data_IF_096641951614
#
_entry.id   IF_096641951614
#
_cell.length_a   1.000
_cell.length_b   1.000
_cell.length_c   1.000
_cell.angle_alpha   90.00
_cell.angle_beta   90.00
_cell.angle_gamma   90.00
#
_symmetry.space_group_name_H-M   'P 1'
#
loop_
_entity.id
_entity.type
_entity.pdbx_description
1 polymer ?
#
# COMPACT_ATOMS: atom_id res chain seq x y z
N UNK A 1 34.94 -57.32 14.36
CA UNK A 1 35.68 -57.68 13.10
C UNK A 1 35.68 -56.36 12.36
N UNK A 2 37.43 -56.78 12.42
CA UNK A 2 38.46 -56.84 11.74
C UNK A 2 38.13 -56.89 10.16
N UNK A 3 39.22 -56.17 9.35
CA UNK A 3 40.83 -55.90 9.33
C UNK A 3 40.73 -55.26 7.76
N UNK A 4 41.72 -54.41 7.88
CA UNK A 4 42.72 -54.03 6.40
C UNK A 4 42.54 -54.74 5.26
N UNK A 5 42.72 -53.99 4.55
CA UNK A 5 44.30 -53.82 3.79
C UNK A 5 44.10 -53.57 2.09
N UNK A 6 44.53 -52.68 1.49
CA UNK A 6 45.79 -52.00 0.63
C UNK A 6 45.21 -53.07 -0.78
N UNK A 7 45.25 -52.48 -1.97
CA UNK A 7 46.28 -52.24 -2.77
C UNK A 7 46.43 -52.63 -3.91
N UNK A 8 46.83 -51.85 -5.26
CA UNK A 8 47.68 -51.96 -6.48
C UNK A 8 47.48 -51.62 -7.72
N UNK A 9 48.22 -51.03 -8.40
CA UNK A 9 48.71 -50.65 -9.61
C UNK A 9 47.38 -50.43 -10.49
N UNK A 10 47.47 -48.71 -11.12
CA UNK A 10 48.33 -48.26 -12.03
C UNK A 10 48.93 -48.70 -13.49
N UNK A 11 48.53 -48.29 -14.53
CA UNK A 11 49.38 -47.87 -14.96
C UNK A 11 48.99 -47.54 -16.82
N UNK A 12 49.06 -46.08 -17.56
CA UNK A 12 48.98 -46.22 -19.07
C UNK A 12 47.48 -45.74 -19.47
N UNK A 13 47.55 -44.84 -20.37
CA UNK A 13 48.52 -43.55 -20.53
C UNK A 13 47.67 -43.09 -21.54
N UNK A 14 47.95 -41.53 -21.46
CA UNK A 14 47.77 -39.98 -22.65
C UNK A 14 48.88 -40.65 -24.40
N UNK A 15 47.76 -40.54 -24.79
CA UNK A 15 48.52 -39.93 -26.49
C UNK A 15 47.72 -39.84 -27.02
N UNK A 16 47.69 -38.55 -28.33
CA UNK A 16 46.91 -38.19 -29.00
C UNK A 16 47.01 -38.61 -30.45
N UNK A 17 46.53 -38.30 -31.22
CA UNK A 17 45.80 -38.00 -32.28
C UNK A 17 45.79 -39.07 -33.63
N UNK A 18 44.06 -38.64 -33.95
CA UNK A 18 44.05 -38.54 -35.58
C UNK A 18 42.84 -37.89 -35.94
N UNK A 19 42.91 -37.08 -36.38
CA UNK A 19 41.74 -35.86 -37.28
C UNK A 19 40.76 -37.10 -38.04
N UNK A 20 39.80 -37.36 -38.36
CA UNK A 20 38.95 -36.48 -39.72
C UNK A 20 37.94 -37.00 -39.73
N UNK A 21 36.64 -36.16 -40.22
CA UNK A 21 35.67 -36.01 -41.08
C UNK A 21 34.16 -35.93 -40.30
N UNK A 22 33.30 -34.91 -40.51
CA UNK A 22 32.03 -34.85 -40.66
C UNK A 22 30.72 -35.11 -40.01
N UNK A 23 30.24 -34.18 -39.07
CA UNK A 23 29.53 -34.36 -38.53
C UNK A 23 28.91 -32.38 -37.93
N UNK A 24 28.57 -31.34 -38.59
CA UNK A 24 28.80 -30.11 -38.35
C UNK A 24 27.23 -30.44 -37.54
N UNK A 25 26.44 -30.58 -36.65
CA UNK A 25 25.31 -30.70 -35.63
C UNK A 25 26.03 -28.86 -34.79
N UNK A 26 25.09 -27.94 -35.96
CA UNK A 26 24.60 -26.91 -35.07
C UNK A 26 23.62 -26.68 -34.72
N UNK A 27 23.94 -27.33 -33.15
CA UNK A 27 23.02 -26.74 -32.37
C UNK A 27 23.08 -25.06 -31.71
N UNK A 28 21.81 -24.94 -32.83
CA UNK A 28 21.35 -23.10 -32.41
C UNK A 28 20.76 -23.29 -31.27
N UNK A 29 21.48 -23.28 -29.94
CA UNK A 29 20.16 -22.73 -29.05
C UNK A 29 20.01 -21.18 -29.16
N UNK A 30 19.20 -20.84 -29.49
CA UNK A 30 18.21 -19.60 -29.55
C UNK A 30 18.06 -19.32 -28.38
N UNK A 31 18.81 -18.79 -27.34
CA UNK A 31 18.38 -18.24 -26.19
C UNK A 31 17.51 -16.66 -26.85
N UNK A 32 16.08 -16.87 -26.90
CA UNK A 32 15.56 -15.79 -26.76
C UNK A 32 15.37 -14.73 -26.14
N UNK A 33 16.83 -13.89 -26.91
CA UNK A 33 16.52 -12.33 -25.76
C UNK A 33 15.25 -11.19 -26.55
N UNK A 34 14.69 -12.07 -25.80
CA UNK A 34 13.77 -10.89 -25.51
C UNK A 34 13.69 -9.83 -24.88
N UNK A 35 13.99 -8.76 -25.21
CA UNK A 35 14.57 -7.54 -24.50
C UNK A 35 13.56 -7.77 -23.59
N UNK A 36 13.53 -8.00 -22.21
CA UNK A 36 12.22 -7.82 -21.24
C UNK A 36 11.60 -5.96 -21.92
N UNK A 37 10.51 -6.23 -22.50
CA UNK A 37 10.16 -4.86 -22.56
C UNK A 37 9.83 -4.08 -21.39
N UNK A 38 11.24 -2.94 -21.50
CA UNK A 38 10.93 -2.02 -20.24
C UNK A 38 9.49 -1.54 -20.68
N UNK A 39 8.44 -2.12 -19.69
CA UNK A 39 7.49 -1.18 -19.29
C UNK A 39 7.52 0.02 -19.74
N UNK A 40 6.72 0.99 -20.68
CA UNK A 40 6.77 1.87 -20.63
C UNK A 40 6.65 3.28 -19.48
N UNK A 41 7.30 3.99 -18.97
CA UNK A 41 6.93 4.51 -17.66
C UNK A 41 5.90 5.17 -17.89
N UNK A 42 4.50 4.62 -17.47
CA UNK A 42 3.02 4.58 -17.40
C UNK A 42 3.01 6.59 -16.49
N UNK A 43 2.60 7.36 -17.07
CA UNK A 43 2.35 8.68 -16.86
C UNK A 43 0.95 8.81 -16.01
N UNK A 44 0.95 7.27 -15.40
CA UNK A 44 -0.24 7.22 -14.18
C UNK A 44 0.51 6.78 -13.14
N UNK A 45 0.73 7.22 -11.55
CA UNK A 45 1.01 6.74 -10.53
C UNK A 45 1.57 4.98 -10.43
N UNK A 46 2.38 4.59 -10.43
CA UNK A 46 2.46 2.97 -9.63
C UNK A 46 2.44 3.13 -8.12
N UNK A 47 1.18 2.26 -8.13
CA UNK A 47 0.86 1.93 -6.81
C UNK A 47 1.51 0.89 -5.71
N UNK A 48 2.31 1.36 -4.94
CA UNK A 48 3.12 0.45 -3.63
C UNK A 48 2.66 -0.31 -2.68
N UNK A 49 2.32 -1.30 -2.69
CA UNK A 49 1.38 -2.10 -1.53
C UNK A 49 2.37 -1.99 -0.21
N UNK A 50 1.76 -1.76 1.03
CA UNK A 50 2.14 -2.17 2.38
C UNK A 50 3.97 -2.07 2.54
N UNK A 51 4.03 -0.76 3.42
CA UNK A 51 5.42 -1.20 4.17
C UNK A 51 5.34 -1.93 5.54
N UNK A 52 6.40 -1.00 6.23
CA UNK A 52 6.79 -2.19 7.43
C UNK A 52 5.97 -1.24 9.05
N UNK A 53 5.08 -2.49 9.58
CA UNK A 53 4.18 -2.07 10.41
C UNK A 53 4.99 -1.27 11.65
N UNK A 54 5.11 -0.84 12.38
CA UNK A 54 5.56 -0.47 13.84
C UNK A 54 4.49 -0.48 14.87
N UNK A 55 3.45 0.01 14.61
CA UNK A 55 2.48 0.35 15.95
C UNK A 55 0.91 0.81 15.26
N UNK A 56 0.47 -0.35 15.27
CA UNK A 56 -0.97 -0.41 14.45
C UNK A 56 -2.27 -0.57 15.69
N UNK A 57 -3.22 -0.05 15.21
CA UNK A 57 -4.62 -0.29 16.40
C UNK A 57 -4.87 -2.04 16.14
N UNK A 58 -6.53 -1.66 16.15
CA UNK A 58 -6.83 -3.39 15.84
C UNK A 58 -7.34 -3.17 14.65
N UNK A 59 -6.54 -4.46 13.94
CA UNK A 59 -7.11 -4.77 12.30
C UNK A 59 -8.31 -5.85 12.70
N UNK A 60 -9.61 -5.86 11.72
CA UNK A 60 -10.77 -6.31 12.14
C UNK A 60 -11.06 -6.80 10.47
N UNK A 61 -11.93 -7.73 9.95
CA UNK A 61 -12.60 -7.55 8.73
C UNK A 61 -13.44 -6.65 8.31
N UNK A 62 -14.14 -6.59 7.22
CA UNK A 62 -15.38 -5.75 7.14
C UNK A 62 -15.98 -6.34 7.52
N UNK A 63 -16.58 -7.49 7.82
CA UNK A 63 -18.03 -7.78 8.30
C UNK A 63 -17.63 -7.65 10.12
N UNK A 64 -16.63 -7.71 10.80
CA UNK A 64 -15.93 -7.18 12.03
C UNK A 64 -16.37 -5.77 11.99
N UNK A 65 -16.11 -5.01 11.64
CA UNK A 65 -16.44 -3.52 11.02
C UNK A 65 -17.46 -3.32 10.86
N UNK A 66 -18.58 -4.19 10.45
CA UNK A 66 -20.22 -3.26 10.02
C UNK A 66 -20.58 -4.31 10.88
N UNK A 67 -20.31 -5.15 12.29
CA UNK A 67 -20.97 -5.33 13.44
C UNK A 67 -20.48 -4.23 14.32
N UNK A 68 -18.85 -3.49 14.40
CA UNK A 68 -18.42 -2.80 14.82
C UNK A 68 -19.70 -1.44 15.07
N UNK A 69 -19.52 -0.93 13.76
CA UNK A 69 -20.03 0.36 13.27
C UNK A 69 -22.11 0.12 13.26
N UNK A 70 -22.09 -0.99 13.11
CA UNK A 70 -23.62 -1.07 13.70
C UNK A 70 -24.06 -0.92 15.41
N UNK A 71 -23.23 -1.50 16.26
CA UNK A 71 -23.57 -1.43 17.46
C UNK A 71 -23.41 -0.05 17.96
N UNK A 72 -23.03 1.04 17.18
CA UNK A 72 -22.79 2.38 17.55
C UNK A 72 -23.89 3.48 16.71
N UNK A 73 -24.93 2.39 15.95
CA UNK A 73 -25.79 2.89 15.04
C UNK A 73 -25.35 3.77 13.85
N UNK A 74 -24.39 3.17 13.78
CA UNK A 74 -23.40 3.67 12.10
C UNK A 74 -23.66 2.21 10.73
N UNK A 75 -23.67 2.82 10.21
CA UNK A 75 -23.45 1.58 8.80
C UNK A 75 -22.25 2.45 8.03
N UNK A 76 -21.20 1.52 7.23
CA UNK A 76 -20.48 1.78 6.58
C UNK A 76 -21.37 2.09 5.33
N UNK A 77 -20.85 3.31 4.50
CA UNK A 77 -20.72 4.48 3.40
C UNK A 77 -19.86 2.93 2.26
N UNK A 78 -21.03 3.17 1.29
CA UNK A 78 -20.34 1.86 -0.11
C UNK A 78 -18.62 2.07 -0.15
N UNK A 79 -17.59 1.13 -0.02
CA UNK A 79 -16.73 1.91 -0.21
C UNK A 79 -16.27 1.90 -1.54
N UNK A 80 -15.42 2.63 -2.11
CA UNK A 80 -15.28 3.40 -3.28
C UNK A 80 -13.94 2.69 -3.83
N UNK A 81 -14.14 1.64 -4.56
CA UNK A 81 -12.98 0.72 -4.48
C UNK A 81 -12.03 1.01 -5.78
N UNK A 82 -10.94 1.61 -5.09
CA UNK A 82 -9.80 2.15 -6.29
C UNK A 82 -9.46 0.99 -6.26
N UNK A 83 -9.11 0.44 -7.09
CA UNK A 83 -7.41 -0.69 -8.03
C UNK A 83 -7.69 -1.94 -7.26
N UNK A 84 -8.84 -2.21 -6.94
CA UNK A 84 -8.71 -3.89 -6.25
C UNK A 84 -7.98 -4.05 -5.18
N UNK A 85 -7.86 -2.63 -4.49
CA UNK A 85 -7.15 -3.15 -2.83
C UNK A 85 -8.26 -3.73 -2.24
N UNK A 86 -7.31 -3.98 -1.37
CA UNK A 86 -8.14 -5.13 -0.63
C UNK A 86 -8.23 -4.77 0.79
N UNK A 87 -10.26 -4.05 0.80
CA UNK A 87 -11.04 -4.32 1.32
C UNK A 87 -11.41 -5.32 2.58
N UNK A 88 -10.63 -6.24 2.52
CA UNK A 88 -10.73 -7.75 3.29
C UNK A 88 -10.80 -7.23 4.96
N UNK A 89 -9.75 -6.69 5.36
CA UNK A 89 -9.83 -5.88 6.62
C UNK A 89 -9.36 -4.24 6.48
N UNK A 90 -9.96 -3.86 7.66
CA UNK A 90 -9.69 -2.51 7.94
C UNK A 90 -8.68 -1.96 9.52
N UNK A 91 -7.88 -1.17 9.45
CA UNK A 91 -7.19 -0.96 10.34
C UNK A 91 -8.45 0.12 11.82
N UNK A 92 -9.04 -0.22 12.91
CA UNK A 92 -9.60 0.74 13.55
C UNK A 92 -8.23 1.20 14.46
N UNK A 93 -8.79 2.88 14.13
CA UNK A 93 -7.63 3.76 14.75
C UNK A 93 -8.23 3.84 16.15
N UNK A 94 -7.52 3.27 17.19
CA UNK A 94 -7.85 3.70 18.43
C UNK A 94 -7.23 5.09 19.33
N UNK A 95 -7.50 5.20 20.33
CA UNK A 95 -7.39 6.69 20.83
C UNK A 95 -6.05 7.01 21.07
N UNK A 96 -4.86 6.13 21.07
CA UNK A 96 -3.60 5.97 20.70
C UNK A 96 -3.29 6.32 19.49
N UNK A 97 -3.95 6.26 18.67
CA UNK A 97 -3.97 6.54 17.47
C UNK A 97 -3.29 5.45 16.70
N UNK A 98 -2.50 5.58 15.07
CA UNK A 98 -1.65 4.37 14.31
C UNK A 98 -0.09 4.95 14.00
N UNK A 99 0.79 3.69 13.84
CA UNK A 99 2.27 4.12 13.01
C UNK A 99 2.56 3.17 12.22
N UNK A 100 3.27 3.61 10.82
CA UNK A 100 3.50 2.39 10.03
C UNK A 100 4.48 3.14 8.96
N UNK A 101 5.34 2.40 8.10
CA UNK A 101 5.87 2.71 7.56
C UNK A 101 5.95 2.45 5.95
N UNK A 102 6.23 3.62 4.80
CA UNK A 102 6.03 3.22 3.81
C UNK A 102 7.55 3.56 3.25
N UNK A 103 8.11 2.95 2.17
CA UNK A 103 8.93 3.19 1.54
C UNK A 103 9.03 4.01 -0.05
N UNK A 104 9.62 4.72 -0.62
CA UNK A 104 9.46 4.92 -1.64
C UNK A 104 10.01 4.15 -2.70
N UNK A 105 10.77 4.06 -4.08
CA UNK A 105 10.89 2.94 -4.97
C UNK A 105 12.07 3.98 -5.60
N UNK A 106 11.59 5.43 -6.26
CA UNK A 106 12.25 6.03 -6.79
C UNK A 106 12.49 7.56 -6.46
N UNK A 107 12.44 8.31 -7.24
CA UNK A 107 12.54 10.01 -6.97
C UNK A 107 11.97 10.75 -7.47
N UNK A 108 10.67 10.45 -8.50
CA UNK A 108 9.93 11.15 -8.66
C UNK A 108 8.69 11.91 -7.49
N UNK A 109 7.68 12.18 -7.79
CA UNK A 109 6.96 13.55 -7.19
C UNK A 109 6.23 12.10 -6.36
N UNK A 110 6.06 11.98 -5.30
CA UNK A 110 5.44 10.86 -4.23
C UNK A 110 3.84 11.72 -3.53
N UNK A 111 3.02 10.52 -3.50
CA UNK A 111 1.51 11.24 -3.12
C UNK A 111 1.51 10.03 -2.21
N UNK A 112 1.13 10.36 -0.57
CA UNK A 112 0.66 9.31 0.11
C UNK A 112 -0.87 9.79 -0.04
N UNK A 113 -1.62 7.97 -0.20
CA UNK A 113 -2.94 8.00 -0.16
C UNK A 113 -3.50 7.29 1.15
N UNK A 114 -4.52 7.63 1.36
CA UNK A 114 -5.16 7.14 2.99
C UNK A 114 -6.35 6.94 2.28
N UNK A 115 -7.09 5.34 2.12
CA UNK A 115 -7.87 5.29 2.15
C UNK A 115 -9.01 5.12 3.70
N UNK A 116 -9.85 5.93 3.73
CA UNK A 116 -10.72 5.72 5.26
C UNK A 116 -12.08 5.44 5.05
N UNK A 117 -12.06 4.57 5.85
CA UNK A 117 -13.57 3.91 5.96
C UNK A 117 -14.65 4.92 6.55
N UNK A 118 -15.54 5.53 5.49
CA UNK A 118 -16.79 6.25 5.85
C UNK A 118 -17.92 5.89 6.82
N UNK A 119 -18.62 6.14 7.73
CA UNK A 119 -19.36 6.20 8.86
C UNK A 119 -20.80 6.86 7.80
N UNK A 120 -21.78 6.61 8.25
CA UNK A 120 -23.43 7.15 7.91
C UNK A 120 -24.12 6.45 9.49
N UNK A 121 -24.68 7.26 9.73
CA UNK A 121 -25.79 6.95 10.36
C UNK A 121 -27.06 6.18 10.05
N UNK A 122 -27.59 5.08 10.81
CA UNK A 122 -28.01 3.68 10.10
C UNK A 122 -29.90 4.25 10.05
N UNK A 123 -30.20 3.74 8.98
CA UNK A 123 -31.25 4.35 8.06
C UNK A 123 -31.48 5.52 7.32
N UNK A 124 -30.30 6.17 6.91
CA UNK A 124 -30.23 7.35 6.59
C UNK A 124 -30.17 6.65 4.86
N UNK A 125 -31.30 6.25 4.33
CA UNK A 125 -31.10 5.23 2.83
C UNK A 125 -31.12 6.17 2.07
N UNK A 126 -31.28 7.83 1.66
CA UNK A 126 -31.89 8.54 0.03
C UNK A 126 -30.92 8.94 -0.34
N UNK A 127 -29.81 8.98 0.14
CA UNK A 127 -28.52 10.06 -0.73
C UNK A 127 -27.25 9.25 -1.70
N UNK A 128 -27.37 9.40 -2.97
CA UNK A 128 -26.18 8.59 -3.82
C UNK A 128 -24.69 9.47 -3.09
N UNK A 129 -24.30 8.68 -2.86
CA UNK A 129 -22.88 8.04 -2.19
C UNK A 129 -22.00 8.60 -2.67
N UNK A 130 -21.75 8.94 -4.19
CA UNK A 130 -20.85 9.73 -4.95
C UNK A 130 -19.76 10.96 -4.39
N UNK A 131 -19.98 11.57 -3.50
CA UNK A 131 -18.98 12.94 -3.69
C UNK A 131 -17.79 12.53 -3.19
N UNK A 132 -17.86 10.98 -1.86
CA UNK A 132 -16.64 10.89 -1.49
C UNK A 132 -15.26 9.92 -1.85
N UNK A 133 -15.71 9.57 -3.20
CA UNK A 133 -15.06 8.42 -3.77
C UNK A 133 -14.42 9.56 -5.04
N UNK A 134 -13.25 10.61 -4.50
CA UNK A 134 -12.94 11.37 -5.74
C UNK A 134 -12.19 11.78 -4.56
N UNK A 135 -10.81 11.17 -4.92
CA UNK A 135 -9.36 11.36 -4.49
C UNK A 135 -9.40 12.79 -4.59
N UNK A 136 -8.97 13.72 -3.10
CA UNK A 136 -8.87 14.90 -2.73
C UNK A 136 -7.84 15.23 -1.62
N UNK A 137 -7.25 16.11 -1.23
CA UNK A 137 -6.16 16.70 -0.16
C UNK A 137 -7.25 17.44 1.05
N UNK A 138 -8.73 17.39 0.51
CA UNK A 138 -9.57 18.26 1.40
C UNK A 138 -10.75 17.09 1.95
N UNK A 139 -11.13 17.01 3.11
CA UNK A 139 -12.22 16.65 3.43
C UNK A 139 -13.49 17.26 2.49
N UNK A 140 -14.30 16.26 2.61
CA UNK A 140 -15.99 16.77 1.96
C UNK A 140 -16.74 17.54 2.52
N UNK A 141 -17.60 18.07 2.28
CA UNK A 141 -18.68 18.63 2.68
C UNK A 141 -20.22 18.49 2.12
N UNK A 142 -20.55 17.73 3.33
CA UNK A 142 -21.78 16.88 3.03
C UNK A 142 -23.17 18.52 2.88
N UNK A 143 -23.95 18.73 2.22
CA UNK A 143 -24.85 19.43 2.16
C UNK A 143 -25.90 19.20 3.55
N UNK A 144 -25.72 18.12 4.23
CA UNK A 144 -26.37 18.24 5.56
C UNK A 144 -25.38 17.38 6.61
N UNK A 145 -25.63 18.11 8.05
CA UNK A 145 -24.53 17.81 8.93
C UNK A 145 -25.12 16.31 9.23
N UNK A 146 -24.21 15.87 9.12
CA UNK A 146 -24.40 14.29 9.17
C UNK A 146 -24.38 14.26 10.82
N UNK A 147 -25.62 13.82 11.65
CA UNK A 147 -25.43 13.69 13.14
C UNK A 147 -24.13 12.88 13.79
N UNK A 148 -23.32 12.30 13.04
CA UNK A 148 -21.79 12.14 13.85
C UNK A 148 -21.38 13.14 14.30
N UNK A 149 -20.84 13.15 15.62
CA UNK A 149 -19.75 14.15 16.33
C UNK A 149 -18.71 13.74 15.38
N UNK A 150 -18.25 15.29 16.03
CA UNK A 150 -17.22 16.21 15.17
C UNK A 150 -16.10 15.18 15.86
N UNK A 151 -14.84 14.71 14.83
CA UNK A 151 -13.48 14.08 14.94
C UNK A 151 -12.61 15.01 14.39
N UNK A 152 -11.35 14.53 14.54
CA UNK A 152 -10.27 14.89 14.52
C UNK A 152 -8.84 14.04 13.58
N UNK A 153 -8.29 14.16 13.13
CA UNK A 153 -7.49 13.41 12.59
C UNK A 153 -6.30 13.86 12.07
N UNK A 154 -5.10 14.40 12.99
CA UNK A 154 -3.83 14.83 12.43
C UNK A 154 -2.81 13.90 11.83
N UNK A 155 -2.61 14.23 11.13
CA UNK A 155 -1.53 12.97 10.09
C UNK A 155 0.29 13.99 9.83
N UNK A 156 0.93 13.01 10.66
CA UNK A 156 2.29 13.55 10.47
C UNK A 156 3.16 12.06 9.79
N UNK A 157 3.81 12.95 8.62
CA UNK A 157 5.09 12.23 8.06
C UNK A 157 6.20 12.93 8.47
N UNK A 158 6.88 11.26 9.31
CA UNK A 158 8.27 11.83 10.12
C UNK A 158 8.42 12.96 11.18
N UNK A 159 7.40 12.80 11.97
CA UNK A 159 7.21 13.67 12.75
C UNK A 159 6.81 15.04 12.60
N UNK A 160 6.53 15.48 11.25
CA UNK A 160 6.22 16.85 10.90
C UNK A 160 4.39 16.43 10.56
N UNK A 161 3.82 17.25 10.98
CA UNK A 161 2.48 17.15 11.03
C UNK A 161 2.20 18.17 9.52
N UNK A 162 1.59 17.51 8.49
CA UNK A 162 1.35 17.64 7.24
C UNK A 162 0.19 17.58 6.63
N UNK A 163 -0.94 17.09 7.62
CA UNK A 163 -3.09 17.29 7.53
C UNK A 163 -3.42 17.26 8.50
N UNK A 164 -4.41 18.23 8.60
CA UNK A 164 -5.61 17.52 9.92
C UNK A 164 -6.68 17.58 9.21
N UNK A 165 -7.78 16.30 9.38
CA UNK A 165 -9.20 16.17 8.71
C UNK A 165 -10.04 16.18 9.98
N UNK A 166 -10.94 16.68 9.36
CA UNK A 166 -12.15 16.74 10.72
C UNK A 166 -13.17 16.23 9.66
N UNK A 167 -13.81 15.25 10.55
CA UNK A 167 -14.94 14.47 10.21
C UNK A 167 -16.02 14.68 11.09
N UNK A 168 -17.22 13.92 11.24
CA UNK A 168 -18.90 14.24 11.36
C UNK A 168 -19.00 15.87 11.50
N UNK A 169 -20.35 15.77 11.63
CA UNK A 169 -21.25 16.99 11.53
C UNK A 169 -21.51 17.84 9.72
N UNK A 170 -21.00 16.80 9.34
CA UNK A 170 -21.31 17.32 7.57
C UNK A 170 -19.88 17.16 6.72
N UNK A 171 -19.15 16.76 7.30
CA UNK A 171 -17.70 16.39 7.02
C UNK A 171 -17.22 15.14 6.77
N UNK A 172 -16.88 14.42 6.17
CA UNK A 172 -16.64 13.12 5.63
C UNK A 172 -15.41 13.21 4.94
N UNK A 173 -14.46 12.13 5.52
CA UNK A 173 -13.32 12.10 4.34
C UNK A 173 -13.38 11.91 3.17
N UNK A 174 -12.23 12.32 1.96
CA UNK A 174 -12.28 12.10 0.78
C UNK A 174 -11.93 10.81 1.39
N UNK A 175 -12.52 9.70 0.23
CA UNK A 175 -11.35 8.25 0.18
C UNK A 175 -10.97 7.91 -1.24
N UNK A 176 -9.50 8.14 -1.96
CA UNK A 176 -9.11 8.36 -0.87
C UNK A 176 -8.47 9.95 -0.77
N UNK A 177 -7.87 9.83 0.72
CA UNK A 177 -7.39 11.17 0.82
C UNK A 177 -5.95 11.24 0.09
N UNK A 178 -5.70 12.69 -0.27
CA UNK A 178 -4.25 12.09 -1.37
C UNK A 178 -3.83 13.50 -0.73
N UNK A 179 -2.27 12.95 0.03
CA UNK A 179 -1.26 14.41 0.92
C UNK A 179 0.07 13.95 -0.46
N UNK A 180 0.59 15.89 -0.92
CA UNK A 180 1.60 15.72 -1.60
C UNK A 180 2.64 15.49 -0.54
N UNK A 181 4.18 14.29 -1.05
CA UNK A 181 4.79 14.35 0.31
C UNK A 181 6.16 15.26 -0.43
N UNK A 182 7.03 16.10 0.08
CA UNK A 182 7.70 16.99 -0.26
C UNK A 182 9.06 15.82 -0.24
N UNK A 183 10.26 15.76 -0.53
CA UNK A 183 11.43 15.36 -0.54
C UNK A 183 12.05 15.57 0.92
N UNK A 184 11.81 16.04 1.33
CA UNK A 184 12.73 16.74 2.59
C UNK A 184 11.53 16.15 3.92
N UNK A 185 10.42 15.37 3.47
CA UNK A 185 9.89 14.64 4.13
C UNK A 185 10.21 13.22 4.41
N UNK A 186 10.24 12.88 3.35
CA UNK A 186 11.01 11.41 3.01
C UNK A 186 12.75 11.29 2.86
N UNK A 187 13.20 11.59 3.95
CA UNK A 187 14.56 11.28 4.02
C UNK A 187 14.77 9.36 3.81
N UNK A 188 15.81 9.26 2.98
CA UNK A 188 16.39 7.92 2.76
C UNK A 188 15.28 7.55 1.82
N UNK A 189 13.99 7.64 0.95
CA UNK A 189 13.16 7.14 0.80
C UNK A 189 11.85 6.59 1.42
N UNK A 190 12.12 6.84 3.35
CA UNK A 190 11.28 6.39 3.97
C UNK A 190 10.27 7.16 4.24
N UNK A 191 8.73 6.75 4.85
CA UNK A 191 8.11 8.09 5.45
C UNK A 191 7.71 7.21 6.77
N UNK A 192 7.93 7.70 8.02
CA UNK A 192 7.26 7.31 9.05
C UNK A 192 5.84 7.73 8.96
N UNK A 193 4.84 7.10 9.13
CA UNK A 193 3.53 7.82 8.98
C UNK A 193 2.42 7.84 10.33
N UNK A 194 1.87 8.51 10.78
CA UNK A 194 1.55 8.89 12.55
C UNK A 194 0.15 9.50 12.07
N UNK A 195 -1.24 8.71 12.80
CA UNK A 195 -2.25 8.73 12.94
C UNK A 195 -3.07 8.94 13.66
N UNK A 196 -2.53 10.48 14.40
CA UNK A 196 -2.64 10.81 15.62
C UNK A 196 -4.56 11.19 15.75
N UNK A 197 -5.35 10.42 16.63
CA UNK A 197 -7.15 11.26 16.69
C UNK A 197 -6.79 12.19 17.34
N UNK A 198 -7.91 13.02 17.53
CA UNK A 198 -8.49 14.21 18.57
C UNK A 198 -9.07 13.37 19.69
N UNK A 199 -9.16 13.96 20.98
CA UNK A 199 -9.58 13.72 22.05
C UNK A 199 -11.25 13.38 22.01
N UNK A 200 -11.64 12.24 22.20
CA UNK A 200 -13.00 12.07 22.13
C UNK A 200 -13.45 10.92 20.94
N UNK A 201 -12.15 11.02 19.61
CA UNK A 201 -12.34 10.48 18.85
C UNK A 201 -12.56 9.08 19.29
N UNK A 202 -13.31 8.61 18.64
CA UNK A 202 -14.05 6.70 18.93
C UNK A 202 -14.55 5.85 17.27
N UNK A 203 -14.44 6.93 16.23
CA UNK A 203 -14.81 6.41 14.67
C UNK A 203 -13.89 6.62 13.95
N UNK A 204 -12.97 6.18 13.90
CA UNK A 204 -11.77 6.09 12.60
C UNK A 204 -11.32 4.75 12.08
N UNK A 205 -11.32 4.45 11.03
CA UNK A 205 -10.86 3.76 10.31
C UNK A 205 -10.26 3.89 9.34
N UNK A 206 -9.10 2.85 8.42
CA UNK A 206 -8.41 3.02 7.17
C UNK A 206 -8.77 1.42 6.83
N UNK A 207 -8.97 1.49 5.21
CA UNK A 207 -8.92 0.28 5.01
C UNK A 207 -7.24 0.07 4.49
N UNK A 208 -6.97 1.08 3.78
CA UNK A 208 -5.51 0.94 3.46
C UNK A 208 -4.65 2.17 3.22
N UNK A 209 -3.37 2.09 3.21
CA UNK A 209 -2.45 3.39 3.22
C UNK A 209 -1.46 3.10 1.79
N UNK A 210 -1.37 3.53 1.00
CA UNK A 210 -0.10 3.30 -0.04
C UNK A 210 0.32 4.69 -0.88
N UNK A 211 1.41 4.76 -1.15
CA UNK A 211 1.98 5.57 -2.01
C UNK A 211 2.19 5.46 -3.36
N UNK A 212 2.00 6.30 -4.02
CA UNK A 212 2.22 7.02 -5.68
C UNK A 212 3.08 7.26 -6.06
N UNK A 213 3.79 7.34 -6.92
CA UNK A 213 4.98 8.23 -7.78
C UNK A 213 4.66 8.07 -8.99
N UNK A 214 4.99 10.03 -9.59
CA UNK A 214 4.93 10.15 -11.06
C UNK A 214 6.44 10.18 -10.96
N UNK A 215 6.81 9.84 -12.26
CA UNK A 215 8.67 9.83 -12.43
C UNK A 215 8.78 11.27 -13.16
N UNK A 216 10.21 11.75 -12.67
CA UNK A 216 10.45 13.44 -12.94
C UNK A 216 9.91 13.44 -14.66
N UNK A 217 9.81 14.98 -15.17
CA UNK A 217 9.57 14.94 -16.49
C UNK A 217 10.85 14.61 -17.30
N UNK A 218 10.76 13.76 -18.04
CA UNK A 218 12.13 13.61 -18.94
C UNK A 218 11.97 14.92 -20.51
N UNK A 219 12.90 15.97 -19.85
CA UNK A 219 13.48 16.36 -21.19
C UNK A 219 14.01 15.82 -22.02
#
# INVERSE_FOLDING_TARGET
MQVQSSSWRAIGGLSAHHLRKAGTILLLIAAGWYPARAEAPTAFPREIDFGLEKHMGQFISGRELEIWASQRGLEIAPDCPLRDLADSEAEVISSRGSSFELFAPGQGRVYLYLDFVSFRKQGTRNRPLEPHCYPSSNEIRLPESTELPVQFLEIFVNGQRISTQVFGAGAQPASPLVLPITRELMPDRRLEIELRPGPGNQLLAVWDAFLSEVPPETD
#
